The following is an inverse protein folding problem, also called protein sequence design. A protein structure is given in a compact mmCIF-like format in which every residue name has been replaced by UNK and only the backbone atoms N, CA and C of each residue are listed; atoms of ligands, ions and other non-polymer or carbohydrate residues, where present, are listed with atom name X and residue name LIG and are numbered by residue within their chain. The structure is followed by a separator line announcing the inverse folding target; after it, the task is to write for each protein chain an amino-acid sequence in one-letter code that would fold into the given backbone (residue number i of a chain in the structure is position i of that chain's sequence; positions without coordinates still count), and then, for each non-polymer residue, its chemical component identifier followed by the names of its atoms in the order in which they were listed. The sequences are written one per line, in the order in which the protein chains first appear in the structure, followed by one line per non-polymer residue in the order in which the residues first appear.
data_IF_831074724237
#
_entry.id   IF_831074724237
#
_cell.length_a   1.000
_cell.length_b   1.000
_cell.length_c   1.000
_cell.angle_alpha   90.00
_cell.angle_beta   90.00
_cell.angle_gamma   90.00
#
_symmetry.space_group_name_H-M   'P 1'
#
loop_
_entity.id
_entity.type
_entity.pdbx_description
1 polymer ?
#
# COMPACT_ATOMS: atom_id res chain seq x y z
N UNK A 1 85.69 -11.90 -19.57
CA UNK A 1 84.46 -11.69 -19.01
C UNK A 1 83.68 -11.62 -19.83
N UNK A 2 82.14 -12.86 -20.09
CA UNK A 2 81.37 -12.33 -21.02
C UNK A 2 80.13 -11.95 -20.38
N UNK A 3 79.50 -10.40 -20.69
CA UNK A 3 78.14 -10.00 -20.03
C UNK A 3 77.50 -10.06 -21.57
N UNK A 4 76.48 -11.17 -21.19
CA UNK A 4 75.04 -10.86 -22.42
C UNK A 4 73.97 -10.02 -21.95
N UNK A 5 73.71 -8.95 -22.34
CA UNK A 5 72.62 -8.17 -21.86
C UNK A 5 71.19 -8.90 -23.02
N UNK A 6 70.22 -9.26 -22.41
CA UNK A 6 68.97 -10.34 -23.02
C UNK A 6 67.70 -9.16 -22.99
N UNK A 7 67.74 -8.35 -23.87
CA UNK A 7 66.53 -7.41 -24.41
C UNK A 7 65.32 -8.55 -24.41
N UNK A 8 64.60 -8.57 -23.18
CA UNK A 8 63.00 -9.37 -22.93
C UNK A 8 62.17 -8.36 -23.34
N UNK A 9 61.84 -8.17 -24.75
CA UNK A 9 60.93 -7.81 -25.53
C UNK A 9 59.39 -7.72 -25.00
N UNK A 10 58.90 -6.42 -24.83
CA UNK A 10 57.77 -6.36 -24.16
C UNK A 10 56.79 -6.54 -25.21
N UNK A 11 55.99 -7.78 -25.48
CA UNK A 11 55.08 -7.90 -26.21
C UNK A 11 53.60 -8.27 -25.74
N UNK A 12 53.92 -8.65 -24.14
CA UNK A 12 51.99 -8.80 -23.02
C UNK A 12 51.74 -8.00 -22.95
N UNK A 13 51.89 -6.46 -22.77
CA UNK A 13 51.34 -5.12 -22.82
C UNK A 13 50.06 -4.81 -23.60
N UNK A 14 50.23 -5.07 -24.57
CA UNK A 14 49.34 -4.58 -25.79
C UNK A 14 48.08 -5.55 -25.74
N UNK A 15 48.07 -7.00 -25.49
CA UNK A 15 47.02 -8.07 -25.58
C UNK A 15 46.50 -7.68 -23.90
N UNK A 16 46.84 -7.62 -23.06
CA UNK A 16 45.95 -7.21 -21.52
C UNK A 16 45.73 -5.79 -21.70
N UNK A 17 46.18 -4.69 -22.86
CA UNK A 17 45.34 -3.48 -22.52
C UNK A 17 44.02 -3.74 -23.59
N UNK A 18 43.97 -3.97 -24.62
CA UNK A 18 43.28 -4.88 -25.41
C UNK A 18 42.29 -5.70 -24.78
N UNK A 19 42.32 -6.36 -23.90
CA UNK A 19 40.87 -7.17 -23.03
C UNK A 19 40.62 -6.27 -22.60
N UNK A 20 41.44 -5.53 -21.51
CA UNK A 20 40.81 -4.62 -20.63
C UNK A 20 39.85 -3.97 -21.18
N UNK A 21 39.88 -3.01 -22.25
CA UNK A 21 39.40 -2.19 -23.27
C UNK A 21 38.40 -3.07 -23.93
N UNK A 22 37.90 -4.31 -24.62
CA UNK A 22 37.30 -5.33 -24.71
C UNK A 22 35.87 -5.47 -23.35
N UNK A 23 36.28 -6.01 -22.46
CA UNK A 23 35.89 -5.99 -21.34
C UNK A 23 34.76 -4.88 -20.68
N UNK A 24 36.00 -3.56 -20.72
CA UNK A 24 35.03 -2.41 -20.16
C UNK A 24 34.25 -1.93 -21.18
N UNK A 25 34.22 -2.27 -22.34
CA UNK A 25 33.01 -1.64 -23.69
C UNK A 25 32.09 -2.67 -23.35
N UNK A 26 32.44 -3.96 -22.87
CA UNK A 26 31.00 -5.05 -23.16
C UNK A 26 29.97 -4.77 -21.51
N UNK A 27 30.60 -4.42 -20.65
CA UNK A 27 30.21 -3.61 -19.30
C UNK A 27 29.65 -2.16 -19.75
N UNK A 28 30.02 -1.44 -20.30
CA UNK A 28 29.61 -0.51 -20.88
C UNK A 28 28.17 -0.56 -21.56
N UNK A 29 28.17 -1.42 -22.30
CA UNK A 29 27.11 -1.49 -23.28
C UNK A 29 26.24 -2.33 -22.86
N UNK A 30 26.72 -3.25 -21.76
CA UNK A 30 25.32 -3.78 -21.23
C UNK A 30 24.66 -2.97 -20.44
N UNK A 31 25.53 -1.48 -19.45
CA UNK A 31 24.75 -0.62 -18.90
C UNK A 31 24.16 0.33 -19.48
N UNK A 32 24.47 0.19 -21.01
CA UNK A 32 23.82 1.12 -21.88
C UNK A 32 22.37 0.62 -22.01
N UNK A 33 22.14 -0.97 -22.40
CA UNK A 33 21.26 -1.30 -23.06
C UNK A 33 19.88 -1.69 -21.53
N UNK A 34 20.72 -1.11 -20.55
CA UNK A 34 19.84 -1.40 -19.32
C UNK A 34 19.14 0.00 -18.84
N UNK A 35 19.84 0.68 -18.95
CA UNK A 35 19.35 2.24 -18.73
C UNK A 35 18.58 2.57 -19.95
N UNK A 36 18.71 1.96 -21.06
CA UNK A 36 17.78 2.28 -22.05
C UNK A 36 16.66 1.43 -21.77
N UNK A 37 16.25 0.44 -21.52
CA UNK A 37 15.33 -0.16 -21.14
C UNK A 37 14.51 -0.11 -19.63
N UNK A 38 14.99 0.28 -18.83
CA UNK A 38 14.22 1.31 -17.37
C UNK A 38 13.74 2.67 -17.80
N UNK A 39 14.49 3.35 -18.95
CA UNK A 39 13.34 4.25 -19.32
C UNK A 39 12.22 4.02 -20.12
N UNK A 40 12.51 3.25 -20.83
CA UNK A 40 11.02 2.47 -21.78
C UNK A 40 10.30 2.16 -20.60
N UNK A 41 10.48 1.57 -19.63
CA UNK A 41 9.35 0.66 -18.85
C UNK A 41 8.47 2.08 -18.04
N UNK A 42 9.52 3.32 -17.33
CA UNK A 42 8.95 4.29 -16.88
C UNK A 42 8.03 4.95 -17.71
N UNK A 43 8.51 5.23 -19.05
CA UNK A 43 7.19 5.73 -20.12
C UNK A 43 6.06 5.27 -20.21
N UNK A 44 6.05 3.37 -20.00
CA UNK A 44 4.58 3.07 -20.14
C UNK A 44 4.15 3.22 -18.67
N UNK A 45 4.28 3.73 -17.96
CA UNK A 45 3.01 4.09 -16.54
C UNK A 45 2.13 4.64 -17.13
N UNK A 46 1.30 4.11 -16.79
CA UNK A 46 0.15 4.37 -17.25
C UNK A 46 -0.77 5.70 -15.71
N UNK A 47 -1.51 6.74 -15.89
CA UNK A 47 -1.87 7.27 -14.95
C UNK A 47 -2.78 6.30 -14.00
N UNK A 48 -2.81 6.46 -12.89
CA UNK A 48 -3.61 6.03 -11.75
C UNK A 48 -4.26 6.82 -11.57
N UNK A 49 -5.79 6.64 -11.30
CA UNK A 49 -6.68 7.73 -10.48
C UNK A 49 -6.75 7.37 -8.94
N UNK A 50 -6.25 8.43 -8.23
CA UNK A 50 -6.67 8.51 -6.66
C UNK A 50 -8.33 7.83 -6.47
N UNK A 51 -8.47 6.96 -6.17
CA UNK A 51 -9.73 6.34 -5.32
C UNK A 51 -10.27 7.70 -4.45
N UNK A 52 -11.54 8.66 -4.67
CA UNK A 52 -11.97 9.37 -3.68
C UNK A 52 -12.82 8.61 -2.59
N UNK A 53 -12.90 9.57 -1.70
CA UNK A 53 -13.88 9.80 -0.20
C UNK A 53 -15.25 8.98 -0.59
N UNK A 54 -15.53 7.95 -0.42
CA UNK A 54 -17.04 6.99 -0.20
C UNK A 54 -16.97 6.39 -1.77
N UNK A 55 -16.27 5.92 -2.59
CA UNK A 55 -15.85 4.82 -3.69
C UNK A 55 -15.92 3.27 -2.75
N UNK A 56 -16.09 2.14 -3.43
CA UNK A 56 -16.37 1.10 -3.24
C UNK A 56 -14.99 0.75 -3.05
N UNK A 57 -14.51 -0.25 -2.17
CA UNK A 57 -12.69 -0.61 -1.77
C UNK A 57 -12.69 -1.77 -2.98
N UNK A 58 -11.84 -0.70 -4.06
CA UNK A 58 -11.33 -1.46 -5.02
C UNK A 58 -10.09 -2.17 -4.54
N UNK A 59 -8.66 -1.49 -5.08
CA UNK A 59 -7.37 -1.85 -4.59
C UNK A 59 -6.61 -1.13 -3.25
N UNK A 60 -7.60 -0.19 -3.26
CA UNK A 60 -7.27 0.36 -1.56
C UNK A 60 -6.90 -0.59 -0.50
N UNK A 61 -5.59 -0.53 0.41
CA UNK A 61 -5.39 -1.42 1.14
C UNK A 61 -4.50 -2.40 0.53
N UNK A 62 -4.11 -2.48 -0.56
CA UNK A 62 -2.87 -4.18 -1.03
C UNK A 62 -1.57 -3.22 -1.00
N UNK A 63 -0.94 -2.40 -0.60
CA UNK A 63 0.20 -1.31 -0.37
C UNK A 63 0.78 -2.29 0.36
N UNK A 64 0.52 -3.03 1.51
CA UNK A 64 1.39 -3.87 2.49
C UNK A 64 2.54 -5.26 1.75
N UNK A 65 3.68 -4.33 1.36
CA UNK A 65 4.80 -5.31 0.72
C UNK A 65 5.47 -6.03 1.88
N UNK A 66 4.96 -7.47 2.12
CA UNK A 66 5.52 -8.26 3.21
C UNK A 66 7.42 -8.51 2.78
N UNK A 67 8.23 -8.25 3.68
CA UNK A 67 9.66 -8.67 3.18
C UNK A 67 9.53 -9.94 3.93
N UNK A 68 10.21 -10.60 3.44
CA UNK A 68 10.37 -12.46 3.64
C UNK A 68 11.52 -12.82 4.29
N UNK A 69 12.69 -12.21 4.01
CA UNK A 69 13.87 -12.39 4.57
C UNK A 69 13.94 -11.89 5.84
N UNK A 70 14.20 -12.58 6.95
CA UNK A 70 14.24 -11.80 8.57
C UNK A 70 15.83 -10.69 8.47
N UNK A 71 16.45 -11.55 7.92
CA UNK A 71 17.82 -10.50 8.27
C UNK A 71 17.34 -8.93 7.54
N UNK A 72 17.21 -9.50 6.01
CA UNK A 72 16.53 -7.82 5.38
C UNK A 72 15.79 -7.27 6.25
N UNK A 73 14.27 -7.19 6.57
CA UNK A 73 13.67 -7.05 7.73
C UNK A 73 14.17 -6.04 9.00
N UNK A 74 15.29 -6.99 9.73
CA UNK A 74 16.21 -6.14 10.77
C UNK A 74 17.27 -5.35 10.35
N UNK A 75 17.37 -5.23 8.96
CA UNK A 75 18.30 -4.04 8.23
C UNK A 75 17.24 -3.24 7.38
N UNK A 76 16.02 -2.77 7.88
CA UNK A 76 15.35 -2.15 6.79
C UNK A 76 14.92 -2.44 5.61
N UNK A 77 14.94 -3.51 5.04
CA UNK A 77 14.82 -3.97 3.81
C UNK A 77 15.88 -4.03 3.02
N UNK A 78 16.92 -4.13 3.27
CA UNK A 78 18.09 -3.77 2.62
C UNK A 78 18.39 -5.36 2.30
N UNK A 79 18.48 -5.86 0.79
CA UNK A 79 18.63 -6.88 0.37
C UNK A 79 19.77 -7.26 -0.44
N UNK A 80 20.42 -6.15 -0.65
CA UNK A 80 22.14 -6.52 -1.35
C UNK A 80 23.54 -6.62 0.16
N UNK A 81 24.17 -7.52 0.24
CA UNK A 81 25.05 -7.90 0.86
C UNK A 81 24.68 -9.19 1.85
N UNK A 82 23.06 -8.84 2.01
CA UNK A 82 22.62 -9.99 2.74
C UNK A 82 22.84 -11.60 2.06
N UNK A 83 23.75 -12.17 2.73
CA UNK A 83 24.31 -13.78 2.18
C UNK A 83 23.63 -14.90 2.67
N UNK A 84 23.45 -16.03 2.00
CA UNK A 84 22.65 -17.43 2.64
C UNK A 84 21.77 -17.18 2.99
N UNK A 85 20.70 -16.35 2.34
CA UNK A 85 19.39 -16.70 2.53
C UNK A 85 18.48 -17.19 1.59
N UNK A 86 17.08 -17.69 1.66
CA UNK A 86 16.36 -18.29 0.81
C UNK A 86 15.11 -17.21 0.82
N UNK A 87 15.19 -16.01 1.74
CA UNK A 87 13.98 -15.11 1.82
C UNK A 87 14.28 -14.31 0.85
N UNK A 88 15.25 -13.91 0.26
CA UNK A 88 15.63 -12.99 -0.86
C UNK A 88 15.01 -13.33 -2.29
N UNK A 89 14.56 -14.64 -2.05
CA UNK A 89 14.29 -15.84 -3.53
C UNK A 89 13.40 -14.57 -4.44
N UNK A 90 12.51 -14.11 -3.94
CA UNK A 90 11.69 -12.85 -4.57
C UNK A 90 11.87 -11.39 -4.68
N UNK A 91 13.12 -10.77 -4.05
CA UNK A 91 13.00 -9.41 -3.44
C UNK A 91 14.34 -9.07 -4.23
N UNK A 92 15.33 -9.99 -4.44
CA UNK A 92 16.45 -10.06 -5.26
C UNK A 92 17.33 -11.72 -5.02
N UNK A 93 16.68 -12.04 -5.99
CA UNK A 93 16.43 -13.24 -6.76
C UNK A 93 18.55 -13.72 -7.01
N UNK A 94 19.21 -12.72 -7.20
CA UNK A 94 20.96 -12.96 -7.45
C UNK A 94 21.53 -12.88 -6.26
N UNK A 95 20.80 -12.64 -5.07
CA UNK A 95 21.46 -12.94 -3.66
C UNK A 95 21.49 -14.41 -3.36
N UNK A 96 20.53 -15.14 -4.24
CA UNK A 96 20.81 -16.43 -4.07
C UNK A 96 21.89 -17.49 -4.41
N UNK A 97 22.60 -16.72 -5.08
CA UNK A 97 23.63 -16.76 -5.47
C UNK A 97 25.08 -17.40 -4.23
N UNK A 98 24.39 -16.87 -3.50
CA UNK A 98 25.06 -16.73 -2.39
C UNK A 98 25.09 -18.42 -1.32
N UNK A 99 24.03 -19.09 -1.60
CA UNK A 99 24.09 -20.04 -0.89
C UNK A 99 24.43 -21.29 -1.69
N UNK A 100 25.24 -21.91 -0.60
CA UNK A 100 26.24 -22.97 -0.43
C UNK A 100 25.61 -24.46 -0.20
N UNK A 101 24.44 -24.71 0.17
CA UNK A 101 24.23 -25.73 0.37
C UNK A 101 22.15 -25.80 0.26
N UNK A 102 21.46 -26.50 0.19
CA UNK A 102 20.26 -27.11 0.30
C UNK A 102 19.66 -26.16 1.47
N UNK A 103 18.90 -25.40 1.13
CA UNK A 103 18.34 -24.40 2.27
C UNK A 103 16.56 -24.42 2.40
N UNK A 104 16.35 -25.00 3.48
CA UNK A 104 14.51 -24.95 3.63
C UNK A 104 14.04 -23.87 4.52
N UNK A 105 13.31 -22.88 4.42
CA UNK A 105 12.97 -21.73 5.34
C UNK A 105 11.95 -21.24 5.81
N UNK A 106 11.48 -21.33 6.17
CA UNK A 106 10.04 -21.28 7.28
C UNK A 106 9.91 -19.97 8.01
N UNK A 107 9.07 -19.54 7.78
CA UNK A 107 8.60 -17.80 8.44
C UNK A 107 7.13 -18.03 8.83
N UNK A 108 6.81 -17.05 10.05
CA UNK A 108 5.39 -16.37 10.35
C UNK A 108 5.97 -15.03 10.54
N UNK A 109 5.04 -14.01 11.09
CA UNK A 109 4.76 -12.58 11.09
C UNK A 109 3.86 -12.78 12.22
N UNK A 110 3.62 -11.80 13.31
CA UNK A 110 2.87 -11.51 13.72
C UNK A 110 3.08 -9.88 14.60
N UNK A 111 1.96 -9.37 13.80
CA UNK A 111 1.97 -7.66 14.37
C UNK A 111 0.68 -7.66 15.03
N UNK A 112 0.99 -5.97 15.76
CA UNK A 112 0.15 -5.64 16.77
C UNK A 112 -0.08 -4.12 15.87
N UNK A 113 -1.12 -3.79 15.86
CA UNK A 113 -1.60 -2.53 14.56
C UNK A 113 -2.49 -1.98 15.73
N UNK A 114 -2.12 -0.39 16.32
CA UNK A 114 -3.00 0.48 16.69
C UNK A 114 -3.11 1.54 15.02
N UNK A 115 -4.80 1.92 15.49
CA UNK A 115 -4.71 2.58 14.67
C UNK A 115 -5.98 3.33 15.48
N UNK A 116 -5.53 5.19 15.10
CA UNK A 116 -6.29 6.38 15.69
C UNK A 116 -6.42 7.37 15.03
N UNK A 117 -7.97 8.25 15.38
CA UNK A 117 -8.42 8.58 14.31
C UNK A 117 -8.25 9.96 15.24
N UNK A 118 -7.92 11.38 15.42
CA UNK A 118 -8.42 12.55 16.10
C UNK A 118 -8.78 13.80 14.66
N UNK A 119 -10.00 13.84 15.17
CA UNK A 119 -10.43 14.90 13.85
C UNK A 119 -10.48 16.49 14.93
N UNK A 120 -9.74 17.25 14.33
CA UNK A 120 -10.37 18.72 14.94
C UNK A 120 -10.45 19.76 13.83
N UNK A 121 -11.74 20.63 14.60
CA UNK A 121 -11.94 21.38 13.43
C UNK A 121 -12.18 23.14 14.00
N UNK A 122 -11.79 23.42 12.97
CA UNK A 122 -11.49 24.80 13.10
C UNK A 122 -13.28 25.52 12.93
N UNK A 123 -13.35 26.80 13.77
CA UNK A 123 -14.65 27.58 13.65
C UNK A 123 -14.78 27.81 12.66
N UNK A 124 -16.10 27.50 12.35
CA UNK A 124 -16.32 28.55 10.47
C UNK A 124 -17.01 30.02 11.30
N UNK A 125 -16.83 31.21 10.58
CA UNK A 125 -17.15 32.54 11.40
C UNK A 125 -18.87 32.39 11.62
N UNK A 126 -19.38 32.20 10.56
CA UNK A 126 -20.82 32.02 10.29
C UNK A 126 -21.92 30.70 10.80
N UNK A 127 -20.95 29.48 11.88
CA UNK A 127 -21.57 28.67 12.26
C UNK A 127 -20.29 28.29 13.02
N UNK A 128 -20.03 29.34 14.24
CA UNK A 128 -19.46 29.05 15.00
C UNK A 128 -19.82 27.83 16.68
N UNK A 129 -20.80 27.00 16.44
CA UNK A 129 -21.12 25.57 16.74
C UNK A 129 -21.23 24.41 16.06
N UNK A 130 -20.80 24.95 14.76
CA UNK A 130 -20.61 23.48 13.53
C UNK A 130 -19.30 22.71 14.14
N UNK A 131 -18.15 23.41 14.84
CA UNK A 131 -17.12 22.62 14.92
C UNK A 131 -17.22 22.12 16.60
N UNK A 132 -18.07 22.60 17.37
CA UNK A 132 -18.56 22.04 18.04
C UNK A 132 -19.57 20.47 18.65
N UNK A 133 -20.28 20.46 16.92
CA UNK A 133 -21.41 19.70 17.06
C UNK A 133 -20.54 18.26 16.41
N UNK A 134 -19.26 18.61 15.10
CA UNK A 134 -18.55 17.91 14.46
C UNK A 134 -17.50 17.40 15.64
N UNK A 135 -17.44 17.94 16.74
CA UNK A 135 -16.17 17.21 17.78
C UNK A 135 -17.09 16.31 18.91
N UNK A 136 -18.40 16.25 18.88
CA UNK A 136 -19.55 16.13 19.58
C UNK A 136 -19.59 16.86 21.28
N UNK A 137 -18.70 18.20 21.23
CA UNK A 137 -18.78 18.58 22.32
C UNK A 137 -20.25 20.11 22.75
N UNK A 138 -21.17 19.66 21.26
CA UNK A 138 -22.63 20.03 22.05
C UNK A 138 -23.29 19.95 23.38
N UNK A 139 -22.94 18.45 23.25
CA UNK A 139 -23.54 17.79 24.93
C UNK A 139 -23.38 18.56 25.87
N UNK A 140 -22.58 19.44 25.86
CA UNK A 140 -21.78 19.95 27.21
C UNK A 140 -22.30 21.02 27.47
N UNK A 141 -22.91 21.60 26.13
CA UNK A 141 -23.59 23.29 26.67
C UNK A 141 -25.15 23.02 26.92
N UNK A 142 -25.45 23.87 27.76
CA UNK A 142 -26.59 24.02 28.64
C UNK A 142 -27.51 24.79 27.20
N UNK A 143 -29.12 23.91 27.39
CA UNK A 143 -29.94 24.50 26.61
C UNK A 143 -29.89 25.98 26.90
N UNK A 144 -30.40 27.27 25.46
CA UNK A 144 -30.71 28.63 25.75
C UNK A 144 -32.03 28.41 26.62
N UNK A 145 -32.36 29.79 27.57
CA UNK A 145 -33.60 29.78 27.90
C UNK A 145 -34.21 30.07 26.89
N UNK A 146 -35.55 29.39 26.79
CA UNK A 146 -36.45 29.45 26.11
C UNK A 146 -37.66 30.82 26.71
N UNK A 147 -37.74 30.86 27.08
CA UNK A 147 -38.59 32.50 27.92
C UNK A 147 -37.99 33.64 27.85
N UNK A 148 -36.86 33.73 27.07
CA UNK A 148 -36.26 35.05 27.19
C UNK A 148 -37.01 36.09 25.84
N UNK A 149 -37.39 37.03 26.28
CA UNK A 149 -38.43 37.91 24.57
C UNK A 149 -37.11 38.11 23.27
N UNK A 150 -37.58 37.40 22.28
CA UNK A 150 -36.74 37.65 21.41
C UNK A 150 -36.06 36.04 20.46
N UNK A 151 -36.54 34.99 21.82
CA UNK A 151 -35.99 33.50 21.64
C UNK A 151 -36.50 32.84 20.47
N UNK A 152 -35.53 32.59 19.28
CA UNK A 152 -35.97 31.50 17.84
C UNK A 152 -35.49 30.63 18.31
N UNK A 153 -35.63 29.53 17.19
CA UNK A 153 -35.23 28.41 16.99
C UNK A 153 -34.07 28.30 16.44
N UNK A 154 -33.07 29.78 16.22
CA UNK A 154 -32.01 29.98 15.72
C UNK A 154 -30.89 29.50 16.83
N UNK A 155 -31.21 30.32 18.00
CA UNK A 155 -31.09 30.69 19.28
C UNK A 155 -30.65 28.78 19.83
N UNK A 156 -31.20 27.93 19.60
CA UNK A 156 -30.81 26.23 19.89
C UNK A 156 -29.62 25.86 19.44
N UNK A 157 -28.70 25.02 20.30
CA UNK A 157 -27.68 24.36 20.31
C UNK A 157 -27.91 22.87 19.72
N UNK A 158 -27.61 22.88 18.23
CA UNK A 158 -27.66 21.88 17.66
C UNK A 158 -26.83 20.47 18.04
N UNK A 159 -27.67 19.29 18.10
CA UNK A 159 -26.84 18.06 18.82
C UNK A 159 -27.18 16.75 18.36
N UNK A 160 -26.26 15.84 17.98
CA UNK A 160 -26.19 14.74 17.49
C UNK A 160 -27.71 14.05 17.62
N UNK A 161 -28.27 13.22 16.54
CA UNK A 161 -29.14 12.47 16.79
C UNK A 161 -28.82 10.51 17.09
N UNK A 162 -27.43 10.53 17.27
CA UNK A 162 -26.92 9.43 17.54
C UNK A 162 -25.84 9.49 18.44
N UNK A 163 -25.19 8.31 19.11
CA UNK A 163 -24.06 8.41 20.17
C UNK A 163 -22.95 8.22 19.42
N UNK A 164 -22.37 8.50 18.77
CA UNK A 164 -21.17 8.41 17.38
C UNK A 164 -20.08 9.27 17.98
N UNK A 165 -19.35 8.98 18.55
CA UNK A 165 -18.21 9.98 18.67
C UNK A 165 -16.93 10.40 17.45
N UNK A 166 -16.32 11.65 17.59
CA UNK A 166 -15.75 12.43 16.57
C UNK A 166 -14.76 11.32 16.38
N UNK A 167 -13.70 11.05 17.33
CA UNK A 167 -12.74 9.83 17.28
C UNK A 167 -13.27 8.64 17.35
N UNK A 168 -11.69 7.81 17.17
CA UNK A 168 -12.47 6.47 17.31
C UNK A 168 -10.49 5.73 17.39
N UNK A 169 -10.65 5.08 18.25
CA UNK A 169 -9.19 4.03 18.18
C UNK A 169 -9.51 2.34 18.13
N UNK A 170 -8.59 1.59 17.71
CA UNK A 170 -8.88 0.41 17.69
C UNK A 170 -7.36 -0.62 17.30
N UNK A 171 -7.06 -0.94 18.68
CA UNK A 171 -6.21 -2.08 18.40
C UNK A 171 -6.19 -3.33 18.09
N UNK A 172 -5.82 -3.72 17.07
CA UNK A 172 -5.77 -5.37 16.96
C UNK A 172 -4.53 -6.00 16.40
N UNK A 173 -4.45 -7.13 17.08
CA UNK A 173 -3.44 -8.37 17.18
C UNK A 173 -3.94 -9.04 15.63
N UNK A 174 -2.36 -9.66 14.81
CA UNK A 174 -2.67 -10.53 13.82
C UNK A 174 -1.40 -11.18 13.91
N UNK A 175 -1.26 -13.10 13.77
CA UNK A 175 -0.53 -13.27 12.76
C UNK A 175 -0.74 -14.39 11.50
N UNK A 176 0.42 -14.24 10.96
CA UNK A 176 -0.06 -15.06 9.45
C UNK A 176 1.42 -15.68 9.31
N UNK A 177 1.20 -17.00 8.35
CA UNK A 177 2.36 -17.15 7.68
C UNK A 177 2.82 -16.22 6.65
N UNK A 178 4.40 -16.75 6.36
CA UNK A 178 5.32 -15.15 5.68
C UNK A 178 5.50 -16.03 4.50
N UNK A 179 6.65 -17.04 5.09
CA UNK A 179 6.83 -18.24 3.85
C UNK A 179 7.07 -19.57 4.15
N UNK A 180 7.29 -20.09 3.04
CA UNK A 180 8.02 -21.55 3.01
C UNK A 180 9.02 -21.66 1.39
N UNK A 181 10.01 -22.02 1.80
CA UNK A 181 10.79 -21.77 0.78
C UNK A 181 12.11 -22.79 0.71
N UNK A 182 12.38 -23.26 -0.24
CA UNK A 182 13.69 -24.52 -0.64
C UNK A 182 14.33 -23.49 -1.68
N UNK A 183 15.86 -23.70 -1.30
CA UNK A 183 16.74 -23.38 -2.29
C UNK A 183 17.81 -24.39 -2.39
N UNK A 184 18.07 -24.67 -3.86
CA UNK A 184 19.08 -25.79 -4.33
C UNK A 184 20.45 -24.87 -5.03
N UNK A 185 21.33 -25.33 -4.57
CA UNK A 185 22.21 -24.93 -5.43
C UNK A 185 22.81 -26.30 -6.28
N UNK A 186 23.06 -25.80 -7.68
CA UNK A 186 23.69 -26.67 -8.40
C UNK A 186 24.35 -26.09 -9.31
N UNK A 187 25.17 -27.54 -10.30
CA UNK A 187 26.21 -26.82 -10.91
C UNK A 187 25.75 -27.33 -12.64
N UNK A 188 25.67 -26.15 -13.10
CA UNK A 188 25.87 -26.63 -14.83
C UNK A 188 27.05 -26.51 -15.37
N UNK A 189 28.05 -27.59 -15.80
CA UNK A 189 29.59 -27.23 -16.02
C UNK A 189 30.12 -26.42 -15.01
N UNK A 190 31.08 -25.20 -15.25
CA UNK A 190 31.87 -24.28 -14.50
C UNK A 190 30.80 -23.10 -13.82
N UNK A 191 29.23 -23.05 -14.34
CA UNK A 191 28.61 -22.08 -13.88
C UNK A 191 27.65 -22.41 -12.21
N UNK A 192 28.27 -22.04 -11.57
CA UNK A 192 27.40 -22.21 -9.66
C UNK A 192 25.70 -21.61 -10.06
N UNK A 193 24.84 -22.30 -9.71
CA UNK A 193 23.35 -21.77 -9.80
C UNK A 193 22.91 -21.94 -8.82
N UNK A 194 21.57 -21.27 -8.48
CA UNK A 194 20.80 -22.02 -7.36
C UNK A 194 19.47 -21.75 -7.58
N UNK A 195 18.55 -23.01 -7.54
CA UNK A 195 17.07 -22.81 -7.75
C UNK A 195 16.21 -22.69 -6.60
N UNK A 196 15.67 -21.99 -6.73
CA UNK A 196 14.45 -21.78 -5.66
C UNK A 196 12.76 -21.38 -6.01
N UNK A 197 12.17 -22.55 -5.05
CA UNK A 197 11.02 -22.60 -4.62
C UNK A 197 10.47 -22.43 -4.13
N UNK A 198 8.51 -21.12 -3.89
CA UNK A 198 7.96 -21.57 -2.61
C UNK A 198 6.89 -20.71 -2.83
N UNK A 199 6.50 -20.45 -1.32
CA UNK A 199 5.17 -20.04 -1.21
C UNK A 199 5.33 -18.63 -0.34
N UNK A 200 4.91 -17.62 -0.79
CA UNK A 200 5.38 -16.53 0.62
C UNK A 200 4.40 -15.37 0.59
N UNK A 201 3.46 -15.08 1.21
CA UNK A 201 2.66 -13.59 2.10
C UNK A 201 3.11 -12.86 0.77
N UNK A 202 2.25 -12.16 -0.31
CA UNK A 202 2.74 -11.01 -0.93
C UNK A 202 2.74 -9.84 -0.96
N UNK A 203 0.97 -10.02 -0.20
CA UNK A 203 0.56 -8.59 0.41
C UNK A 203 -0.36 -8.76 1.69
N UNK A 204 -0.53 -8.00 3.15
CA UNK A 204 -1.89 -8.16 3.83
C UNK A 204 -2.85 -7.37 2.88
N UNK A 205 -3.95 -8.08 2.85
CA UNK A 205 -5.02 -7.26 2.51
C UNK A 205 -6.26 -6.67 3.96
N UNK A 206 -5.57 -7.19 5.03
CA UNK A 206 -6.00 -6.21 6.11
C UNK A 206 -5.59 -4.70 5.81
N UNK A 207 -7.40 -4.22 6.00
CA UNK A 207 -7.20 -2.63 5.81
C UNK A 207 -8.22 -2.50 6.57
N UNK A 208 -8.73 -1.34 7.51
CA UNK A 208 -9.11 -0.73 7.93
C UNK A 208 -8.66 1.04 8.20
N UNK A 209 -10.60 1.52 7.51
CA UNK A 209 -11.08 2.71 7.86
C UNK A 209 -11.95 3.28 8.19
N UNK A 210 -12.14 4.58 8.90
CA UNK A 210 -13.30 4.78 9.25
C UNK A 210 -13.27 6.25 9.14
N UNK A 211 -14.23 6.62 9.08
CA UNK A 211 -14.25 8.47 9.33
C UNK A 211 -15.72 8.86 9.90
N UNK A 212 -15.89 9.61 11.03
CA UNK A 212 -17.09 9.56 11.43
C UNK A 212 -18.13 10.99 11.42
N UNK A 213 -17.43 11.86 10.14
CA UNK A 213 -17.95 13.09 10.16
C UNK A 213 -17.46 13.56 8.54
N UNK A 214 -18.12 12.56 7.50
CA UNK A 214 -17.72 12.66 6.33
C UNK A 214 -19.05 13.68 5.82
N UNK A 215 -18.73 14.57 5.18
CA UNK A 215 -19.83 16.06 5.30
C UNK A 215 -19.72 15.75 3.53
N UNK A 216 -21.32 15.25 2.54
CA UNK A 216 -21.29 15.78 1.21
C UNK A 216 -22.93 16.57 0.87
N UNK A 217 -22.18 17.01 -0.15
CA UNK A 217 -21.13 17.88 -0.40
C UNK A 217 -20.36 18.46 1.04
N UNK A 218 -18.89 18.39 0.57
CA UNK A 218 -17.53 18.68 1.27
C UNK A 218 -18.02 20.41 1.49
N UNK A 219 -18.00 20.97 2.89
CA UNK A 219 -18.19 22.19 3.33
C UNK A 219 -16.43 22.39 3.65
N UNK A 220 -16.30 23.53 3.30
CA UNK A 220 -14.76 24.13 3.80
C UNK A 220 -13.45 23.40 3.38
N UNK A 221 -13.53 22.07 2.39
CA UNK A 221 -12.52 21.67 1.68
C UNK A 221 -12.46 22.46 -0.03
N UNK A 222 -13.28 23.67 -0.49
CA UNK A 222 -13.49 24.02 -1.24
C UNK A 222 -12.50 25.73 -1.33
N UNK A 223 -11.30 25.02 -2.21
CA UNK A 223 -10.20 26.50 -2.53
C UNK A 223 -10.45 26.92 -3.76
N UNK A 224 -10.80 28.02 -4.25
CA UNK A 224 -10.04 29.53 -3.16
C UNK A 224 -11.46 30.05 -2.28
N UNK A 225 -10.61 30.52 -0.98
CA UNK A 225 -11.41 30.92 -0.01
C UNK A 225 -11.49 32.45 -1.05
N UNK A 226 -13.06 33.37 -0.44
CA UNK A 226 -14.44 32.40 0.21
C UNK A 226 -14.86 31.44 -0.82
N UNK A 227 -15.51 30.61 0.05
CA UNK A 227 -16.59 29.64 -0.52
C UNK A 227 -17.72 30.38 -0.26
N UNK A 228 -18.60 30.23 -1.68
CA UNK A 228 -19.84 31.36 -1.36
C UNK A 228 -20.95 30.79 -0.30
N UNK A 229 -20.94 31.93 0.24
CA UNK A 229 -22.18 31.78 1.62
C UNK A 229 -23.68 31.42 0.73
N UNK A 230 -24.12 30.62 1.64
CA UNK A 230 -25.55 29.84 1.18
C UNK A 230 -26.45 31.24 1.80
N UNK A 231 -27.29 31.18 0.73
CA UNK A 231 -28.29 32.32 1.05
C UNK A 231 -29.78 31.60 2.16
N UNK A 232 -30.39 32.69 2.38
CA UNK A 232 -31.84 31.98 3.50
C UNK A 232 -32.41 31.76 2.82
N UNK A 233 -32.75 32.13 1.17
CA UNK A 233 -34.05 31.48 0.07
C UNK A 233 -33.42 30.07 -0.78
N UNK A 234 -31.59 30.10 -0.42
CA UNK A 234 -31.23 28.83 -1.20
C UNK A 234 -30.14 28.25 -0.01
N UNK A 235 -30.57 26.89 0.63
CA UNK A 235 -30.12 26.69 1.72
C UNK A 235 -29.25 25.66 1.04
N UNK A 236 -27.96 25.30 1.63
CA UNK A 236 -27.01 24.21 1.49
C UNK A 236 -27.31 23.26 2.41
N UNK A 237 -28.18 21.91 1.56
CA UNK A 237 -27.88 21.00 2.30
C UNK A 237 -26.93 19.77 1.88
N UNK A 238 -26.50 19.31 3.48
CA UNK A 238 -25.49 18.38 3.37
C UNK A 238 -25.11 17.25 4.38
N UNK A 239 -25.06 16.28 3.46
CA UNK A 239 -25.64 15.02 4.00
C UNK A 239 -23.96 14.53 5.40
N UNK A 240 -24.33 14.58 6.76
CA UNK A 240 -23.57 14.15 7.55
C UNK A 240 -23.66 12.25 7.67
N UNK A 241 -22.52 11.69 7.59
CA UNK A 241 -22.52 10.59 7.65
C UNK A 241 -20.96 9.84 8.66
N UNK A 242 -21.04 8.82 9.37
CA UNK A 242 -19.95 8.10 9.19
C UNK A 242 -19.77 7.16 7.97
N UNK A 243 -18.62 6.47 7.61
CA UNK A 243 -18.12 5.62 6.68
C UNK A 243 -17.48 4.97 7.05
N UNK A 244 -17.30 3.75 7.00
CA UNK A 244 -16.09 3.01 7.77
C UNK A 244 -16.16 1.63 6.62
N UNK A 245 -15.27 0.86 6.50
CA UNK A 245 -14.95 -0.12 5.63
C UNK A 245 -13.49 -0.75 6.38
N UNK A 246 -13.57 -1.87 6.13
CA UNK A 246 -12.66 -3.20 6.50
C UNK A 246 -12.74 -4.20 5.40
N UNK A 247 -11.30 -4.98 5.44
CA UNK A 247 -11.03 -6.02 4.60
C UNK A 247 -10.16 -6.76 5.42
N UNK A 248 -10.62 -8.14 5.19
CA UNK A 248 -9.65 -8.84 6.32
C UNK A 248 -9.04 -10.16 5.14
N UNK A 249 -8.04 -10.49 4.51
CA UNK A 249 -7.48 -11.15 3.65
C UNK A 249 -6.24 -11.44 3.58
N UNK A 250 -5.23 -12.43 2.97
CA UNK A 250 -4.47 -12.10 2.17
C UNK A 250 -4.28 -12.76 1.26
N UNK A 251 -3.03 -12.39 0.32
CA UNK A 251 -2.44 -12.35 -1.07
C UNK A 251 -1.29 -13.54 -0.76
N UNK A 252 -1.23 -14.40 -1.38
CA UNK A 252 0.09 -15.39 -1.85
C UNK A 252 -0.07 -15.35 -2.77
N UNK A 253 2.06 -15.69 -2.81
CA UNK A 253 2.77 -15.84 -4.26
C UNK A 253 3.50 -17.43 -4.29
N UNK A 254 3.14 -17.87 -5.19
CA UNK A 254 3.70 -18.94 -5.59
C UNK A 254 4.71 -19.10 -6.46
N UNK A 255 5.70 -19.22 -6.15
CA UNK A 255 6.87 -18.61 -7.06
C UNK A 255 8.27 -19.62 -7.70
N UNK A 256 8.97 -19.62 -8.32
CA UNK A 256 10.11 -20.44 -8.78
C UNK A 256 11.03 -19.25 -8.65
N UNK A 257 12.53 -19.04 -8.40
CA UNK A 257 13.86 -18.38 -8.57
C UNK A 257 15.01 -19.21 -9.68
N UNK A 258 15.88 -18.23 -10.17
CA UNK A 258 16.86 -18.94 -10.69
C UNK A 258 18.00 -17.85 -10.24
N UNK A 259 18.86 -18.29 -9.51
CA UNK A 259 20.02 -17.49 -9.83
C UNK A 259 21.77 -18.36 -10.39
N UNK A 260 22.38 -17.00 -11.12
CA UNK A 260 23.78 -17.72 -11.30
C UNK A 260 24.73 -16.51 -11.20
N UNK A 261 26.17 -16.88 -11.25
CA UNK A 261 27.17 -16.41 -11.26
C UNK A 261 27.93 -16.59 -12.67
N UNK A 262 27.53 -15.16 -13.76
CA UNK A 262 27.73 -15.58 -14.66
C UNK A 262 29.42 -15.08 -14.64
N UNK A 263 29.73 -14.33 -14.29
CA UNK A 263 31.13 -13.94 -13.86
C UNK A 263 31.76 -14.34 -12.62
N UNK A 264 33.04 -14.02 -12.02
CA UNK A 264 33.84 -14.32 -11.67
C UNK A 264 33.19 -13.35 -9.81
N UNK A 265 32.57 -11.74 -10.32
CA UNK A 265 32.03 -11.00 -9.18
C UNK A 265 30.21 -10.77 -9.66
N UNK A 266 30.25 -11.42 -10.75
CA UNK A 266 29.10 -10.35 -11.26
C UNK A 266 27.50 -12.11 -11.55
N UNK A 267 27.10 -11.87 -10.45
CA UNK A 267 25.50 -12.48 -10.06
C UNK A 267 24.31 -12.26 -10.91
N UNK A 268 23.53 -12.73 -11.26
CA UNK A 268 22.32 -12.45 -11.92
C UNK A 268 21.26 -13.35 -11.44
N UNK A 269 19.84 -12.94 -11.27
CA UNK A 269 18.52 -13.51 -10.97
C UNK A 269 17.68 -13.43 -11.32
N UNK A 270 16.60 -14.39 -11.61
CA UNK A 270 15.15 -14.19 -12.31
C UNK A 270 14.71 -14.93 -11.06
N UNK A 271 13.12 -14.35 -11.12
CA UNK A 271 12.09 -14.89 -10.03
C UNK A 271 10.58 -14.68 -10.63
N UNK A 272 9.81 -15.49 -10.92
CA UNK A 272 8.24 -15.17 -11.24
C UNK A 272 7.39 -16.10 -10.37
N UNK A 273 6.66 -15.54 -9.91
CA UNK A 273 5.23 -15.70 -9.03
C UNK A 273 3.68 -15.69 -9.85
N UNK A 274 3.06 -16.59 -9.58
CA UNK A 274 1.85 -16.37 -9.30
C UNK A 274 1.28 -16.42 -8.16
N UNK A 275 -0.14 -14.66 -8.44
CA UNK A 275 -0.45 -14.66 -6.86
C UNK A 275 -2.01 -15.33 -6.94
N UNK A 276 -2.02 -15.63 -5.69
CA UNK A 276 -3.98 -15.84 -5.60
C UNK A 276 -4.12 -15.49 -3.71
N UNK A 277 -5.18 -15.07 -3.74
CA UNK A 277 -5.86 -15.04 -2.58
C UNK A 277 -7.32 -14.34 -2.18
N UNK A 278 -7.95 -14.72 -1.36
CA UNK A 278 -9.43 -13.92 -1.03
C UNK A 278 -9.10 -12.87 0.32
N UNK A 279 -10.38 -11.58 0.26
CA UNK A 279 -10.43 -11.34 1.22
C UNK A 279 -11.92 -11.25 1.90
N UNK A 280 -12.60 -11.03 2.81
CA UNK A 280 -14.05 -10.53 3.43
C UNK A 280 -13.75 -9.67 3.49
N UNK A 281 -14.62 -8.55 2.92
CA UNK A 281 -14.71 -7.07 2.70
C UNK A 281 -16.48 -6.65 3.69
N UNK A 282 -15.82 -5.63 4.51
CA UNK A 282 -17.56 -4.86 4.90
C UNK A 282 -17.11 -3.29 4.61
N UNK A 283 -18.12 -2.79 4.13
CA UNK A 283 -18.33 -1.14 4.06
C UNK A 283 -19.68 -0.82 4.64
N UNK A 284 -19.86 0.50 5.33
CA UNK A 284 -20.59 0.51 6.19
C UNK A 284 -20.59 2.64 5.75
N UNK A 285 -22.17 2.83 5.91
CA UNK A 285 -22.58 4.56 5.80
C UNK A 285 -23.35 4.49 6.83
N UNK A 286 -23.42 5.21 7.91
CA UNK A 286 -24.31 5.22 8.29
C UNK A 286 -24.93 6.70 8.76
N UNK A 287 -25.71 7.04 8.37
CA UNK A 287 -26.28 8.80 8.34
C UNK A 287 -26.80 9.21 9.72
N UNK A 288 -25.53 10.02 10.35
CA UNK A 288 -25.62 10.84 11.51
C UNK A 288 -26.57 11.86 11.53
N UNK A 289 -27.24 12.41 10.39
CA UNK A 289 -28.26 13.23 10.21
C UNK A 289 -27.83 14.64 8.61
N UNK A 290 -28.83 15.08 8.85
CA UNK A 290 -28.21 15.98 7.73
C UNK A 290 -28.57 17.35 8.18
N UNK A 291 -27.12 18.32 7.28
CA UNK A 291 -27.26 20.17 7.56
C UNK A 291 -27.70 21.01 7.13
N UNK A 292 -28.47 21.32 7.14
CA UNK A 292 -29.09 22.56 6.32
C UNK A 292 -27.78 23.71 6.33
N UNK A 293 -27.17 24.58 5.82
CA UNK A 293 -26.71 25.55 5.98
C UNK A 293 -27.59 26.96 5.45
N UNK A 294 -27.87 27.70 6.11
CA UNK A 294 -28.44 29.14 5.85
C UNK A 294 -27.17 30.27 5.78
N UNK A 295 -27.47 31.38 5.77
CA UNK A 295 -26.69 32.66 5.85
C UNK A 295 -25.78 32.83 6.97
N UNK A 296 -26.39 32.33 8.23
CA UNK A 296 -26.02 32.79 9.32
C UNK A 296 -26.10 31.80 11.05
N UNK A 297 -26.69 30.05 10.12
CA UNK A 297 -27.05 29.68 11.34
C UNK A 297 -26.97 28.22 10.18
N UNK A 298 -26.75 26.97 10.78
CA UNK A 298 -27.48 25.80 10.14
C UNK A 298 -28.01 24.88 11.03
N UNK A 299 -29.26 24.05 10.45
CA UNK A 299 -30.08 23.02 11.17
C UNK A 299 -29.54 21.46 11.09
N UNK A 300 -29.22 21.08 12.17
CA UNK A 300 -29.68 19.60 11.96
C UNK A 300 -30.72 18.90 11.86
N UNK A 301 -30.92 18.19 11.34
CA UNK A 301 -32.29 17.20 10.83
C UNK A 301 -31.69 15.64 11.36
N UNK A 302 -32.81 15.19 12.17
CA UNK A 302 -32.55 13.37 12.47
C UNK A 302 -33.20 12.95 10.75
N UNK A 303 -32.00 11.84 10.52
CA UNK A 303 -32.61 10.93 9.29
C UNK A 303 -32.04 9.91 9.60
N UNK A 304 -32.54 8.69 9.21
CA UNK A 304 -32.16 7.64 9.68
C UNK A 304 -31.91 7.07 7.95
N UNK A 305 -30.61 6.57 7.80
CA UNK A 305 -30.04 5.84 6.68
C UNK A 305 -28.85 4.92 6.88
N UNK A 306 -29.16 3.93 6.58
CA UNK A 306 -27.71 2.99 7.07
C UNK A 306 -27.50 2.24 5.85
N UNK A 307 -26.65 1.81 5.56
CA UNK A 307 -25.79 1.13 3.99
C UNK A 307 -24.81 0.23 4.78
N UNK A 308 -24.95 -1.26 4.32
CA UNK A 308 -24.04 -1.69 5.01
C UNK A 308 -23.72 -3.19 3.86
N UNK A 309 -22.39 -3.54 3.53
CA UNK A 309 -21.90 -4.01 1.99
C UNK A 309 -21.25 -4.86 2.51
N UNK A 310 -21.28 -6.08 2.45
CA UNK A 310 -20.73 -7.31 3.16
C UNK A 310 -20.65 -8.37 1.81
N UNK A 311 -19.35 -8.35 1.57
CA UNK A 311 -18.97 -9.72 0.56
C UNK A 311 -17.25 -10.13 0.66
N UNK A 312 -17.35 -10.84 -0.42
CA UNK A 312 -15.52 -11.32 -0.63
C UNK A 312 -15.03 -10.59 -2.26
N UNK A 313 -14.05 -10.81 -1.84
CA UNK A 313 -12.90 -10.56 -2.94
C UNK A 313 -12.10 -11.79 -3.50
N UNK A 314 -11.93 -11.93 -4.63
CA UNK A 314 -10.60 -12.96 -4.95
C UNK A 314 -10.06 -12.38 -5.68
N UNK A 315 -8.74 -12.51 -5.50
CA UNK A 315 -7.21 -11.72 -6.39
C UNK A 315 -6.52 -12.40 -6.74
N UNK A 316 -6.13 -12.49 -8.52
CA UNK A 316 -5.38 -13.02 -8.85
C UNK A 316 -4.09 -12.11 -9.32
N UNK A 317 -3.32 -12.77 -9.79
CA UNK A 317 -2.09 -11.68 -11.20
C UNK A 317 -0.56 -12.51 -11.03
N UNK A 318 0.30 -12.04 -11.73
CA UNK A 318 1.39 -12.69 -11.61
C UNK A 318 2.55 -11.61 -11.46
N UNK A 319 3.69 -11.31 -10.69
CA UNK A 319 4.72 -11.02 -10.48
C UNK A 319 6.21 -11.57 -11.12
N UNK A 320 6.67 -10.55 -11.66
CA UNK A 320 8.08 -10.85 -11.89
C UNK A 320 9.39 -10.14 -11.18
N UNK A 321 10.52 -10.54 -11.17
CA UNK A 321 11.45 -10.19 -10.56
C UNK A 321 13.10 -9.90 -11.30
N UNK A 322 13.63 -9.21 -11.66
CA UNK A 322 15.23 -9.21 -12.53
C UNK A 322 16.01 -8.56 -11.47
N UNK A 323 17.60 -9.20 -11.22
CA UNK A 323 18.02 -8.66 -10.03
C UNK A 323 19.42 -8.79 -10.88
N UNK A 324 20.68 -7.99 -10.77
CA UNK A 324 22.24 -8.92 -10.44
C UNK A 324 22.39 -7.73 -9.10
N UNK A 325 23.56 -8.81 -8.80
CA UNK A 325 24.81 -7.93 -7.47
C UNK A 325 26.68 -8.46 -8.59
N UNK A 326 26.85 -6.75 -8.48
CA UNK A 326 28.51 -7.06 -8.18
C UNK A 326 29.03 -6.90 -6.86
N UNK A 327 30.00 -7.99 -6.64
CA UNK A 327 30.60 -8.01 -5.57
C UNK A 327 32.14 -8.11 -5.61
N UNK A 328 32.23 -6.96 -5.24
CA UNK A 328 33.66 -6.81 -4.84
C UNK A 328 34.38 -7.19 -3.88
N UNK A 329 35.50 -6.34 -3.15
CA UNK A 329 36.38 -7.34 -1.93
C UNK A 329 35.90 -7.11 -0.54
N UNK A 330 35.12 -5.28 -0.72
CA UNK A 330 34.80 -4.72 0.67
C UNK A 330 33.47 -4.17 0.19
N UNK A 331 33.21 -3.91 -1.35
CA UNK A 331 31.73 -3.51 -1.63
C UNK A 331 31.36 -4.32 -2.55
N UNK A 332 29.73 -4.22 -2.31
CA UNK A 332 28.87 -5.09 -2.92
C UNK A 332 27.82 -3.96 -3.76
N UNK A 333 27.41 -4.20 -4.64
CA UNK A 333 26.35 -3.57 -5.55
C UNK A 333 25.55 -3.93 -6.51
N UNK A 334 24.42 -3.96 -6.44
CA UNK A 334 23.23 -4.28 -7.29
C UNK A 334 21.92 -3.40 -7.12
N UNK A 335 21.16 -4.01 -8.19
CA UNK A 335 19.68 -3.94 -8.44
C UNK A 335 18.68 -5.09 -8.07
N UNK A 336 17.43 -4.52 -7.65
CA UNK A 336 16.26 -5.38 -8.59
C UNK A 336 15.30 -4.73 -9.00
N UNK A 337 14.83 -4.91 -9.69
CA UNK A 337 13.92 -4.82 -11.01
C UNK A 337 12.51 -5.16 -10.87
N UNK A 338 11.35 -4.87 -10.25
CA UNK A 338 9.95 -5.28 -10.20
C UNK A 338 9.37 -4.90 -11.27
N UNK A 339 8.65 -4.76 -12.73
CA UNK A 339 7.38 -4.44 -13.33
C UNK A 339 6.66 -4.29 -11.93
N UNK A 340 5.59 -3.27 -13.04
CA UNK A 340 4.34 -3.42 -12.82
C UNK A 340 3.80 -4.42 -12.23
N UNK A 341 3.10 -5.11 -11.34
CA UNK A 341 2.69 -6.46 -11.40
C UNK A 341 0.98 -6.32 -11.77
N UNK A 342 0.24 -7.06 -12.79
CA UNK A 342 -1.08 -7.13 -12.94
C UNK A 342 -1.89 -7.92 -11.88
N UNK A 343 -2.61 -7.19 -11.14
CA UNK A 343 -3.90 -7.91 -10.32
C UNK A 343 -4.74 -7.68 -10.24
N UNK A 344 -5.61 -9.17 -10.89
CA UNK A 344 -6.88 -8.93 -10.73
C UNK A 344 -7.98 -8.63 -9.93
N UNK A 345 -8.93 -8.24 -9.70
CA UNK A 345 -10.07 -8.41 -8.17
C UNK A 345 -11.17 -8.93 -8.51
N UNK A 346 -11.60 -10.29 -8.74
CA UNK A 346 -13.26 -10.29 -8.61
C UNK A 346 -13.80 -10.39 -7.40
N UNK A 347 -15.27 -8.98 -7.07
CA UNK A 347 -15.52 -9.41 -5.89
C UNK A 347 -17.21 -9.64 -6.48
N UNK A 348 -17.91 -10.22 -5.13
CA UNK A 348 -19.41 -10.20 -4.60
C UNK A 348 -20.07 -9.55 -3.57
N UNK A 349 -20.63 -8.80 -3.63
CA UNK A 349 -20.62 -7.89 -2.16
C UNK A 349 -22.65 -7.83 -2.17
N UNK A 350 -23.17 -8.24 -1.18
CA UNK A 350 -24.70 -7.70 -0.28
C UNK A 350 -24.85 -6.73 -0.36
N UNK A 351 -26.00 -5.57 -0.50
CA UNK A 351 -26.01 -4.49 -0.24
C UNK A 351 -27.19 -4.62 0.96
N UNK A 352 -27.27 -3.70 2.06
CA UNK A 352 -28.38 -3.64 2.96
C UNK A 352 -28.80 -2.41 2.71
N UNK A 353 -29.64 -2.17 2.48
CA UNK A 353 -29.85 -0.45 2.35
C UNK A 353 -31.41 -0.57 3.67
N UNK A 354 -31.04 -0.01 4.84
CA UNK A 354 -32.25 0.37 5.54
C UNK A 354 -32.74 1.96 5.43
N UNK A 355 -33.50 2.34 5.26
CA UNK A 355 -34.18 3.79 5.79
C UNK A 355 -35.45 3.67 6.67
N UNK A 356 -35.74 2.83 7.14
CA UNK A 356 -37.14 2.82 7.81
C UNK A 356 -36.66 1.27 8.74
N UNK A 357 -36.48 0.89 9.31
CA UNK A 357 -35.51 -0.42 10.00
C UNK A 357 -35.93 -1.69 9.78
N UNK A 358 -36.18 -1.29 7.84
CA UNK A 358 -36.76 -2.89 7.18
C UNK A 358 -35.72 -2.75 6.39
N UNK A 359 -34.38 -3.45 6.42
CA UNK A 359 -33.02 -3.68 5.50
C UNK A 359 -33.97 -4.03 3.57
N UNK A 360 -33.61 -3.18 2.70
CA UNK A 360 -33.58 -3.52 1.30
C UNK A 360 -32.67 -3.92 0.95
N UNK A 361 -32.59 -5.03 -0.01
CA UNK A 361 -31.65 -6.13 -0.07
C UNK A 361 -31.44 -6.39 -1.78
N UNK A 362 -29.66 -5.89 -2.17
CA UNK A 362 -29.47 -6.04 -3.54
C UNK A 362 -27.81 -7.04 -3.05
N UNK A 363 -27.59 -7.52 -4.83
CA UNK A 363 -26.39 -8.18 -4.55
C UNK A 363 -25.24 -6.85 -5.52
N UNK A 364 -24.18 -6.91 -5.94
CA UNK A 364 -23.38 -6.18 -6.76
C UNK A 364 -22.09 -6.84 -7.36
N UNK A 365 -21.92 -7.24 -8.28
CA UNK A 365 -20.79 -7.99 -8.61
C UNK A 365 -19.85 -7.17 -9.38
N UNK A 366 -18.46 -7.75 -9.67
CA UNK A 366 -17.79 -7.15 -10.40
C UNK A 366 -16.48 -7.09 -10.83
#
# INVERSE_FOLDING_TARGET
MKNFIVYRKRKNSHAQAQRRREIAQQELCVFSATLRFCVLLFLLARSLFAQGNGGALTFQGIDHYSLHSAASRAMGGVTIGVNQDAGLMFQNPAALHSITGIQAALGGLWFSQDLEQEQNYAPVRYYSNLSLLLEGLTARIPNPDTMLVGFTAQDTVQRPYDNIGPNWSRSKNHSKPLQALLAMPFSLGKIKMVAGIGAVNYADLNHYYQNNNVLSPNILSQRPLPTLRPGDDNPLPVNWSQTSRSRAGSLQGYGIALAGSVMKNVSLGFSGMILDGSSDDVEQEVTRGRLTFYSNAFRADSIYRRITKTGTSDFSGTEFTLSSILTGRFVSVGFSIKPPATITRNYSMQVATDTTGTPALSTIQG
#
